data_IF_538859332998
#
_entry.id   IF_538859332998
#
_cell.length_a   1.000
_cell.length_b   1.000
_cell.length_c   1.000
_cell.angle_alpha   90.00
_cell.angle_beta   90.00
_cell.angle_gamma   90.00
#
_symmetry.space_group_name_H-M   'P 1'
#
loop_
_entity.id
_entity.type
_entity.pdbx_description
1 polymer ?
#
# COMPACT_ATOMS: atom_id res chain seq x y z
N UNK A 1 -14.96 4.69 -0.58
CA UNK A 1 -13.41 4.37 -0.36
C UNK A 1 -13.08 3.23 -1.29
N UNK A 2 -11.86 3.68 -2.13
CA UNK A 2 -10.78 2.93 -3.25
C UNK A 2 -9.75 3.58 -3.35
N UNK A 3 -9.41 4.37 -2.72
CA UNK A 3 -7.71 5.47 -2.82
C UNK A 3 -7.02 4.13 -2.34
N UNK A 4 -5.51 4.52 -2.95
CA UNK A 4 -4.55 3.97 -2.80
C UNK A 4 -3.80 4.07 -1.01
N UNK A 5 -4.48 4.74 -0.06
CA UNK A 5 -4.13 5.02 1.02
C UNK A 5 -5.41 4.20 1.69
N UNK A 6 -6.67 4.04 1.51
CA UNK A 6 -7.74 3.33 1.93
C UNK A 6 -7.34 1.92 2.18
N UNK A 7 -7.08 1.32 0.74
CA UNK A 7 -6.73 0.09 0.44
C UNK A 7 -5.61 -0.28 1.46
N UNK A 8 -4.38 0.39 1.82
CA UNK A 8 -3.15 -0.02 1.82
C UNK A 8 -2.88 0.02 3.45
N UNK A 9 -4.30 0.82 4.33
CA UNK A 9 -4.27 0.77 5.81
C UNK A 9 -5.33 -0.27 5.92
N UNK A 10 -6.23 -0.92 5.02
CA UNK A 10 -7.09 -2.04 5.24
C UNK A 10 -5.78 -3.65 4.77
N UNK A 11 -5.36 -3.05 4.21
CA UNK A 11 -4.21 -4.08 4.02
C UNK A 11 -3.20 -4.36 5.60
N UNK A 12 -2.29 -3.27 5.99
CA UNK A 12 -1.82 -2.85 7.29
C UNK A 12 -2.63 -3.87 8.50
N UNK A 13 -4.25 -3.26 8.39
CA UNK A 13 -5.16 -4.46 9.62
C UNK A 13 -4.93 -5.45 9.17
N UNK A 14 -4.89 -5.75 8.26
CA UNK A 14 -4.96 -7.64 8.07
C UNK A 14 -3.87 -8.39 8.26
N UNK A 15 -2.82 -7.37 7.67
CA UNK A 15 -1.53 -8.01 8.15
C UNK A 15 -0.97 -8.35 9.61
N UNK A 16 -1.52 -7.02 10.10
CA UNK A 16 -1.63 -6.88 11.68
C UNK A 16 -2.37 -8.52 12.30
N UNK A 17 -3.62 -8.31 11.93
CA UNK A 17 -4.58 -9.47 11.71
C UNK A 17 -3.71 -11.02 11.90
N UNK A 18 -3.18 -11.27 11.14
CA UNK A 18 -2.41 -12.59 10.54
C UNK A 18 -0.86 -12.43 11.52
N UNK A 19 -0.45 -11.68 12.09
CA UNK A 19 0.79 -11.91 12.92
C UNK A 19 1.89 -11.52 12.06
N UNK A 20 1.89 -11.28 10.51
CA UNK A 20 3.55 -10.80 10.37
C UNK A 20 4.54 -10.72 10.37
N UNK A 21 5.76 -10.89 10.58
CA UNK A 21 6.40 -10.73 11.39
C UNK A 21 7.08 -9.29 10.60
N UNK A 22 6.74 -9.27 9.46
CA UNK A 22 7.58 -7.60 8.91
C UNK A 22 6.48 -7.15 7.75
N UNK A 23 5.91 -6.37 8.77
CA UNK A 23 4.71 -5.38 8.11
C UNK A 23 5.81 -3.84 7.75
N UNK A 24 5.70 -3.66 6.19
CA UNK A 24 6.12 -2.73 5.27
C UNK A 24 5.50 -1.22 5.73
N UNK A 25 6.12 -0.17 6.04
CA UNK A 25 5.43 0.89 6.41
C UNK A 25 5.27 2.13 5.34
N UNK A 26 5.93 1.69 3.96
CA UNK A 26 5.61 2.35 2.93
C UNK A 26 5.31 1.35 1.93
N UNK A 27 4.20 2.17 1.04
CA UNK A 27 3.13 1.22 -0.03
C UNK A 27 4.28 0.53 -1.22
N UNK A 28 5.12 1.49 -2.20
CA UNK A 28 5.81 1.30 -2.65
C UNK A 28 6.39 0.22 -1.93
N UNK A 29 7.78 0.29 -1.28
CA UNK A 29 7.98 -1.27 -0.76
C UNK A 29 7.52 -2.51 -0.47
N UNK A 30 6.14 -2.20 -0.27
CA UNK A 30 4.75 -3.30 0.06
C UNK A 30 4.65 -4.28 -1.23
N UNK A 31 4.49 -3.28 -2.12
CA UNK A 31 4.46 -3.93 -3.37
C UNK A 31 5.62 -4.57 -3.97
N UNK A 32 7.20 -4.08 -3.36
CA UNK A 32 7.73 -4.68 -3.90
C UNK A 32 8.40 -6.22 -3.52
N UNK A 33 7.72 -6.60 -2.42
CA UNK A 33 7.67 -7.55 -1.88
C UNK A 33 6.60 -8.35 -2.51
N UNK A 34 6.29 -8.35 -3.13
CA UNK A 34 4.81 -9.30 -4.35
C UNK A 34 5.67 -9.92 -5.13
N UNK A 35 6.92 -10.59 -5.01
CA UNK A 35 7.79 -10.74 -6.35
C UNK A 35 7.29 -11.68 -7.36
N UNK A 36 6.48 -12.46 -7.17
CA UNK A 36 5.82 -13.22 -8.41
C UNK A 36 4.69 -12.14 -9.07
N UNK A 37 4.25 -11.55 -8.53
CA UNK A 37 3.38 -10.82 -9.07
C UNK A 37 3.94 -9.55 -10.10
N UNK A 38 5.13 -9.04 -9.26
CA UNK A 38 6.22 -8.34 -10.07
C UNK A 38 7.15 -8.96 -11.11
N UNK A 39 7.51 -10.00 -11.07
CA UNK A 39 8.09 -10.93 -12.01
C UNK A 39 6.52 -11.09 -13.07
N UNK A 40 5.32 -11.61 -13.14
CA UNK A 40 4.33 -11.76 -13.98
C UNK A 40 4.18 -10.16 -14.27
N UNK A 41 4.19 -9.34 -13.90
CA UNK A 41 3.43 -7.57 -14.24
C UNK A 41 4.85 -7.39 -15.61
N UNK A 42 6.26 -7.86 -15.42
CA UNK A 42 7.51 -7.72 -16.37
C UNK A 42 6.71 -8.06 -17.39
N UNK A 43 7.13 -9.43 -17.10
CA UNK A 43 6.56 -10.84 -18.83
C UNK A 43 5.30 -9.74 -19.59
N UNK A 44 4.01 -9.63 -18.86
CA UNK A 44 3.09 -9.14 -19.46
C UNK A 44 3.79 -7.86 -20.36
N UNK A 45 4.51 -6.67 -19.67
CA UNK A 45 4.98 -5.73 -20.23
C UNK A 45 5.90 -5.69 -21.45
N UNK A 46 6.80 -7.16 -20.89
CA UNK A 46 7.60 -7.69 -22.49
C UNK A 46 6.90 -8.43 -23.77
N UNK A 47 5.79 -9.21 -23.17
CA UNK A 47 4.51 -9.37 -24.29
C UNK A 47 3.93 -8.28 -25.33
N UNK A 48 3.68 -7.41 -24.41
CA UNK A 48 3.31 -6.29 -25.34
C UNK A 48 4.54 -5.43 -26.34
N UNK A 49 5.43 -5.27 -25.61
CA UNK A 49 6.34 -4.79 -26.53
C UNK A 49 6.97 -5.94 -27.65
N UNK A 50 7.21 -7.08 -27.40
CA UNK A 50 7.76 -8.23 -28.22
C UNK A 50 6.24 -8.64 -29.30
N UNK A 51 5.35 -8.35 -28.96
CA UNK A 51 4.17 -8.20 -30.19
C UNK A 51 4.44 -7.11 -30.71
N UNK A 52 4.78 -5.64 -30.80
CA UNK A 52 4.62 -4.36 -31.76
C UNK A 52 3.45 -3.84 -31.05
N UNK A 53 2.72 -4.20 -29.83
CA UNK A 53 1.17 -3.63 -29.21
C UNK A 53 2.03 -2.16 -28.69
N UNK A 54 3.18 -2.18 -28.78
CA UNK A 54 3.51 -0.54 -27.81
C UNK A 54 4.21 -0.98 -26.46
N UNK A 55 4.64 0.02 -25.36
CA UNK A 55 5.34 0.33 -24.07
C UNK A 55 4.09 0.24 -23.03
N UNK A 56 3.98 -0.77 -22.11
CA UNK A 56 3.58 0.18 -20.88
C UNK A 56 3.70 1.39 -20.29
N UNK A 57 3.11 2.17 -20.05
CA UNK A 57 3.27 3.26 -19.77
C UNK A 57 2.88 3.38 -17.84
N UNK A 58 4.43 3.34 -17.23
CA UNK A 58 3.88 3.46 -15.22
C UNK A 58 3.49 5.03 -15.27
N UNK A 59 3.12 5.00 -13.94
CA UNK A 59 3.27 6.30 -13.43
C UNK A 59 4.84 6.51 -12.63
N UNK A 60 5.29 7.68 -12.21
CA UNK A 60 6.46 7.74 -11.34
C UNK A 60 6.46 7.03 -10.48
N UNK A 61 7.56 6.53 -9.75
CA UNK A 61 7.32 5.86 -8.17
C UNK A 61 7.10 6.82 -7.11
N UNK A 62 7.71 7.96 -6.84
CA UNK A 62 7.32 9.22 -6.27
C UNK A 62 5.44 8.67 -6.03
N UNK A 63 4.35 8.33 -6.55
CA UNK A 63 2.82 8.25 -6.78
C UNK A 63 2.56 7.35 -5.13
N UNK A 64 3.75 6.70 -5.57
CA UNK A 64 3.46 5.21 -4.52
C UNK A 64 4.74 5.18 -3.32
N UNK A 65 5.25 6.31 -3.06
CA UNK A 65 5.94 6.34 -1.88
C UNK A 65 5.19 7.55 -1.08
N UNK A 66 4.56 6.37 -0.41
CA UNK A 66 3.65 7.18 0.94
C UNK A 66 3.66 6.57 1.99
N UNK A 67 4.48 6.76 3.12
CA UNK A 67 3.80 6.20 4.81
C UNK A 67 2.32 6.39 5.45
N UNK A 68 2.00 5.52 5.46
CA UNK A 68 0.98 5.22 6.86
C UNK A 68 1.50 5.72 8.24
N UNK A 69 2.44 5.63 9.06
CA UNK A 69 2.82 6.41 10.18
C UNK A 69 2.32 7.37 10.51
N UNK A 70 2.27 8.47 9.52
CA UNK A 70 2.12 10.01 9.31
C UNK A 70 0.81 9.98 9.36
N UNK A 71 -0.35 8.81 9.31
CA UNK A 71 -1.68 9.11 9.28
C UNK A 71 -2.54 8.44 10.67
N UNK A 72 -1.96 7.43 11.17
CA UNK A 72 -2.29 6.98 12.45
C UNK A 72 -2.07 7.76 13.64
N UNK A 73 -1.15 9.45 13.85
CA UNK A 73 -1.18 9.92 14.91
C UNK A 73 -2.72 10.52 15.08
N UNK A 74 -3.19 10.96 13.99
CA UNK A 74 -4.95 12.17 14.37
C UNK A 74 -6.02 11.30 14.61
N UNK A 75 -5.82 9.66 13.88
CA UNK A 75 -7.00 8.93 14.86
C UNK A 75 -6.78 7.87 16.27
N UNK A 76 -5.25 8.47 16.80
CA UNK A 76 -5.75 7.79 18.24
C UNK A 76 -5.68 8.69 18.62
N UNK A 77 -5.47 10.00 18.58
CA UNK A 77 -5.85 11.32 19.17
C UNK A 77 -7.49 11.57 19.13
N UNK A 78 -8.37 11.65 18.23
CA UNK A 78 -9.56 11.37 18.69
C UNK A 78 -10.27 10.38 19.37
N UNK A 79 -9.93 9.46 19.42
CA UNK A 79 -9.95 7.96 20.20
C UNK A 79 -10.31 8.02 21.67
N UNK A 80 -9.27 9.25 21.94
CA UNK A 80 -8.61 9.24 23.43
C UNK A 80 -9.47 10.67 24.15
N UNK A 81 -10.21 11.29 23.36
CA UNK A 81 -11.50 12.84 23.97
C UNK A 81 -13.11 11.98 24.07
N UNK A 82 -13.09 10.89 23.66
CA UNK A 82 -14.31 10.30 23.51
C UNK A 82 -14.65 9.52 25.54
N UNK A 83 -13.47 9.24 26.15
CA UNK A 83 -13.56 8.69 27.22
C UNK A 83 -13.38 9.53 28.46
N UNK A 84 -13.68 10.44 28.54
CA UNK A 84 -13.43 11.40 29.43
C UNK A 84 -14.48 12.85 29.72
N UNK A 85 -15.46 11.93 29.50
CA UNK A 85 -17.20 12.63 30.27
C UNK A 85 -18.11 11.68 30.70
N UNK A 86 -17.41 10.97 31.66
CA UNK A 86 -18.62 10.57 32.77
C UNK A 86 -17.68 10.92 34.27
N UNK A 87 -18.46 11.83 34.68
CA UNK A 87 -18.91 11.80 35.96
C UNK A 87 -19.00 13.31 36.41
#
# INVERSE_FOLDING_TARGET
MVSKVALFHQWISLMNKIKSETIPTIYYDAKQLAIDYQTAKIKVNQAFENCGSGLWIKKPNEQDEFDLSFFNVSLSSQRNESIVSVD
#
